data_IF_771126783117
#
_entry.id   IF_771126783117
#
_cell.length_a   1.000
_cell.length_b   1.000
_cell.length_c   1.000
_cell.angle_alpha   90.00
_cell.angle_beta   90.00
_cell.angle_gamma   90.00
#
_symmetry.space_group_name_H-M   'P 1'
#
loop_
_entity.id
_entity.type
_entity.pdbx_description
1 polymer ?
#
# COMPACT_ATOMS: atom_id res chain seq x y z
N UNK A 1 -18.26 2.13 20.92
CA UNK A 1 -17.17 2.03 20.97
C UNK A 1 -16.98 1.66 19.54
N UNK A 2 -16.34 1.86 18.32
CA UNK A 2 -16.48 1.25 17.16
C UNK A 2 -15.62 -0.03 17.41
N UNK A 3 -15.67 -0.92 17.44
CA UNK A 3 -14.73 -2.56 16.86
C UNK A 3 -14.92 -2.37 15.37
N UNK A 4 -14.06 -2.81 14.45
CA UNK A 4 -13.86 -3.02 13.60
C UNK A 4 -13.20 -4.50 13.03
N UNK A 5 -14.18 -4.97 12.84
CA UNK A 5 -14.33 -6.61 12.40
C UNK A 5 -13.77 -6.49 10.88
N UNK A 6 -12.29 -7.23 10.64
CA UNK A 6 -11.97 -7.36 9.61
C UNK A 6 -12.69 -8.35 8.63
N UNK A 7 -13.51 -9.61 9.69
CA UNK A 7 -14.34 -11.41 8.96
C UNK A 7 -15.23 -10.15 8.74
N UNK A 8 -16.25 -8.99 9.55
CA UNK A 8 -17.42 -8.69 9.49
C UNK A 8 -17.44 -7.45 8.18
N UNK A 9 -16.48 -6.75 7.80
CA UNK A 9 -16.24 -5.64 7.04
C UNK A 9 -16.16 -6.27 5.25
N UNK A 10 -15.52 -7.33 5.21
CA UNK A 10 -15.26 -7.77 4.13
C UNK A 10 -16.56 -8.79 3.23
N UNK A 11 -17.39 -9.17 3.90
CA UNK A 11 -18.41 -9.80 3.53
C UNK A 11 -19.14 -8.73 3.38
N UNK A 12 -20.05 -7.98 3.65
CA UNK A 12 -20.42 -6.49 3.81
C UNK A 12 -20.46 -6.03 2.45
N UNK A 13 -19.42 -5.85 1.92
CA UNK A 13 -18.74 -5.73 0.45
C UNK A 13 -19.44 -7.13 -0.84
N UNK A 14 -19.31 -7.94 -0.26
CA UNK A 14 -19.96 -9.26 -1.29
C UNK A 14 -21.48 -9.53 -1.53
N UNK A 15 -22.47 -9.26 -0.59
CA UNK A 15 -23.42 -9.29 -0.70
C UNK A 15 -24.19 -8.52 -0.73
N UNK A 16 -25.29 -8.40 -1.51
CA UNK A 16 -26.46 -7.02 -1.90
C UNK A 16 -26.76 -5.80 -0.89
N UNK A 17 -26.98 -5.21 -1.99
CA UNK A 17 -27.72 -3.77 -2.10
C UNK A 17 -26.62 -3.10 -2.60
N UNK A 18 -26.71 -2.23 -3.92
CA UNK A 18 -26.02 -0.58 -4.79
C UNK A 18 -24.86 -0.46 -3.95
N UNK A 19 -23.42 -0.22 -4.49
CA UNK A 19 -22.69 0.51 -4.52
C UNK A 19 -23.12 1.70 -4.18
N UNK A 20 -22.75 1.78 -2.62
CA UNK A 20 -22.97 3.49 -2.05
C UNK A 20 -21.62 3.94 -1.76
N UNK A 21 -20.95 5.14 -1.77
CA UNK A 21 -19.81 6.01 -1.97
C UNK A 21 -18.49 5.70 -1.00
N UNK A 22 -19.24 4.88 0.12
CA UNK A 22 -18.14 3.89 1.61
C UNK A 22 -17.72 2.84 0.56
N UNK A 23 -17.67 2.00 -0.33
CA UNK A 23 -17.39 0.96 -1.03
C UNK A 23 -15.62 1.56 -1.72
N UNK A 24 -15.40 3.16 -2.44
CA UNK A 24 -14.03 2.90 -2.49
C UNK A 24 -12.89 3.23 -1.76
N UNK A 25 -13.13 2.96 -0.31
CA UNK A 25 -11.99 3.68 0.37
C UNK A 25 -11.62 2.07 1.25
N UNK A 26 -11.90 1.18 1.03
CA UNK A 26 -11.21 -0.36 0.92
C UNK A 26 -10.73 -1.17 -0.31
N UNK A 27 -9.67 -1.01 -0.44
CA UNK A 27 -9.02 -1.85 -1.53
C UNK A 27 -8.15 -3.08 -1.40
N UNK A 28 -7.75 -3.72 -1.95
CA UNK A 28 -7.26 -5.08 -2.18
C UNK A 28 -6.48 -4.85 -3.24
N UNK A 29 -4.74 -4.76 -3.12
CA UNK A 29 -4.32 -5.19 -4.21
C UNK A 29 -2.83 -5.55 -3.43
N UNK A 30 -2.81 -6.89 -4.77
CA UNK A 30 -1.23 -7.74 -4.35
C UNK A 30 -1.59 -8.35 -3.47
N UNK A 31 -2.93 -8.89 -2.93
CA UNK A 31 -3.18 -9.75 -1.31
C UNK A 31 -3.05 -9.06 -0.40
N UNK A 32 -2.88 -7.60 -0.41
CA UNK A 32 -3.13 -6.72 0.82
C UNK A 32 -3.84 -5.35 0.75
N UNK A 33 -4.71 -5.78 1.82
CA UNK A 33 -5.72 -4.66 2.40
C UNK A 33 -5.35 -3.19 2.18
N UNK A 34 -6.05 -2.27 1.84
CA UNK A 34 -6.19 -0.75 1.92
C UNK A 34 -6.90 -0.11 2.59
N UNK A 35 -7.09 0.14 3.69
CA UNK A 35 -8.25 0.72 4.52
C UNK A 35 -8.59 2.24 4.21
N UNK A 36 -9.09 3.27 3.87
CA UNK A 36 -9.05 4.86 4.27
C UNK A 36 -10.85 5.13 5.03
N UNK A 37 -10.34 5.73 5.92
CA UNK A 37 -11.38 5.84 7.37
C UNK A 37 -11.29 7.73 6.84
N UNK A 38 -10.63 8.05 6.83
CA UNK A 38 -10.24 9.76 6.71
C UNK A 38 -11.74 10.36 6.75
N UNK A 39 -12.27 10.29 5.69
CA UNK A 39 -13.92 10.98 5.97
C UNK A 39 -14.81 10.04 6.78
N UNK A 40 -14.84 9.07 8.29
CA UNK A 40 -15.33 8.94 9.00
C UNK A 40 -15.62 9.69 9.98
N UNK A 41 -16.50 9.77 10.66
CA UNK A 41 -16.75 10.50 11.97
C UNK A 41 -16.25 9.70 13.37
N UNK A 42 -15.21 9.39 12.99
CA UNK A 42 -14.88 8.23 14.19
C UNK A 42 -14.51 8.97 15.68
N UNK A 43 -15.05 8.97 16.78
CA UNK A 43 -14.75 9.29 17.99
C UNK A 43 -14.69 8.77 19.08
N UNK A 44 -13.72 8.87 20.16
CA UNK A 44 -13.30 8.35 20.37
C UNK A 44 -12.17 6.38 20.26
N UNK A 45 -12.21 5.99 21.24
CA UNK A 45 -11.54 5.01 20.83
C UNK A 45 -11.85 3.95 19.63
N UNK A 46 -10.75 3.58 18.89
CA UNK A 46 -11.08 2.73 17.62
C UNK A 46 -10.22 1.12 17.64
N UNK A 47 -10.84 -0.02 17.72
CA UNK A 47 -9.74 -0.89 17.63
C UNK A 47 -9.64 -1.67 16.12
N UNK A 48 -9.01 -2.16 15.68
CA UNK A 48 -9.18 -3.01 14.53
C UNK A 48 -8.84 -4.50 14.77
N UNK A 49 -9.67 -5.23 14.78
CA UNK A 49 -9.38 -7.06 15.08
C UNK A 49 -9.66 -7.73 13.41
N UNK A 50 -9.38 -9.01 13.93
CA UNK A 50 -8.69 -10.00 12.52
C UNK A 50 -8.57 -9.15 11.09
N UNK A 51 -7.51 -7.87 11.28
CA UNK A 51 -7.37 -7.31 9.67
C UNK A 51 -5.94 -7.81 9.32
N UNK A 52 -5.71 -9.11 9.50
CA UNK A 52 -4.60 -9.85 8.74
C UNK A 52 -3.56 -9.41 7.72
N UNK A 53 -4.63 -9.18 7.09
CA UNK A 53 -4.01 -9.04 5.43
C UNK A 53 -3.90 -7.11 5.15
N UNK A 54 -3.89 -6.34 6.43
CA UNK A 54 -4.33 -4.88 6.26
C UNK A 54 -2.61 -4.20 5.94
N UNK A 55 -2.51 -3.84 4.92
CA UNK A 55 -1.00 -3.38 4.50
C UNK A 55 -1.04 -1.90 4.63
N UNK A 56 -2.02 -1.44 4.67
CA UNK A 56 -1.97 0.38 4.85
C UNK A 56 -3.60 0.34 5.31
N UNK A 57 -3.33 1.55 6.59
CA UNK A 57 -4.66 1.97 7.44
C UNK A 57 -4.44 3.44 7.21
N UNK A 58 -5.30 4.33 6.50
CA UNK A 58 -5.07 5.83 6.59
C UNK A 58 -6.74 6.18 7.57
N UNK A 59 -6.28 6.75 8.63
CA UNK A 59 -7.40 7.68 9.95
C UNK A 59 -7.37 8.32 10.11
N UNK A 60 -6.44 9.50 9.47
CA UNK A 60 -6.33 10.87 9.76
C UNK A 60 -7.36 11.59 9.76
N UNK A 61 -7.20 12.37 10.22
CA UNK A 61 -8.11 13.76 10.54
C UNK A 61 -7.62 15.31 9.61
N UNK A 62 -7.79 14.91 8.70
CA UNK A 62 -7.34 15.80 7.66
C UNK A 62 -7.39 17.48 8.13
N UNK A 63 -6.67 18.60 8.51
CA UNK A 63 -7.29 20.10 8.70
C UNK A 63 -8.01 20.71 7.42
N UNK A 64 -8.30 20.03 6.41
CA UNK A 64 -9.14 21.08 5.52
C UNK A 64 -9.96 21.95 5.36
N UNK A 65 -10.14 22.60 5.59
CA UNK A 65 -11.26 24.22 5.42
C UNK A 65 -12.14 23.68 4.92
N UNK A 66 -12.69 23.02 3.62
CA UNK A 66 -13.77 23.09 3.01
C UNK A 66 -14.54 21.57 3.22
N UNK A 67 -14.52 20.64 4.23
CA UNK A 67 -15.92 19.66 4.32
C UNK A 67 -16.19 19.81 5.40
N UNK A 68 -17.77 20.49 4.91
CA UNK A 68 -18.95 20.40 5.83
C UNK A 68 -19.41 19.14 6.83
N UNK A 69 -18.41 18.18 6.69
CA UNK A 69 -18.49 16.85 7.30
C UNK A 69 -17.19 16.73 8.67
N UNK A 70 -18.20 16.24 9.86
CA UNK A 70 -17.69 15.64 10.98
C UNK A 70 -16.48 14.82 10.75
N UNK A 71 -15.10 15.50 11.82
CA UNK A 71 -13.92 14.93 11.66
C UNK A 71 -13.99 13.46 12.36
N UNK A 72 -12.54 13.03 12.02
CA UNK A 72 -12.35 11.72 12.97
C UNK A 72 -11.43 12.67 14.04
N UNK A 73 -11.54 12.22 15.56
CA UNK A 73 -10.85 12.94 16.77
C UNK A 73 -10.71 11.13 18.16
N UNK A 74 -10.18 10.41 16.86
CA UNK A 74 -9.76 9.27 17.55
C UNK A 74 -8.77 9.71 18.87
N UNK A 75 -9.34 8.73 20.18
CA UNK A 75 -8.50 9.14 21.50
C UNK A 75 -7.98 8.12 21.73
N UNK A 76 -8.13 7.10 20.96
CA UNK A 76 -6.96 5.70 21.53
C UNK A 76 -7.37 4.62 20.33
N UNK A 77 -6.19 3.90 19.62
CA UNK A 77 -6.30 3.58 18.53
C UNK A 77 -5.06 2.28 18.78
N UNK A 78 -6.19 1.07 18.66
CA UNK A 78 -5.58 0.03 18.98
C UNK A 78 -5.35 -1.09 17.35
N UNK A 79 -4.19 -1.42 17.18
CA UNK A 79 -4.09 -2.09 15.91
C UNK A 79 -2.75 -3.41 16.02
N UNK A 80 -3.08 -4.16 17.75
CA UNK A 80 -2.54 -4.55 17.65
C UNK A 80 -2.84 -6.32 17.08
N UNK A 81 -3.77 -6.41 16.36
CA UNK A 81 -4.02 -7.69 15.42
C UNK A 81 -3.63 -7.41 14.34
N UNK A 82 -2.97 -6.21 13.59
CA UNK A 82 -2.67 -6.06 12.70
C UNK A 82 -1.31 -6.18 11.76
N UNK A 83 -1.07 -7.39 11.98
CA UNK A 83 0.01 -8.06 11.65
C UNK A 83 1.27 -7.73 10.20
N UNK A 84 -0.33 -7.68 9.19
CA UNK A 84 0.28 -7.12 7.94
C UNK A 84 0.71 -5.77 7.76
N UNK A 85 0.33 -5.17 8.51
CA UNK A 85 0.22 -3.24 8.48
C UNK A 85 1.85 -3.01 7.86
N UNK A 86 1.80 -2.26 6.98
CA UNK A 86 3.11 -1.85 6.32
C UNK A 86 2.64 -0.13 6.22
N UNK A 87 2.08 0.54 6.66
CA UNK A 87 1.65 2.07 6.45
C UNK A 87 0.04 2.11 7.38
N UNK A 88 0.91 3.23 8.22
CA UNK A 88 -0.02 4.10 9.17
C UNK A 88 -0.15 5.29 9.26
N UNK A 89 -1.44 6.38 8.53
CA UNK A 89 -1.28 7.56 8.96
C UNK A 89 -2.80 7.78 9.97
N UNK A 90 -2.43 8.12 11.51
CA UNK A 90 -3.32 8.59 12.17
C UNK A 90 -2.82 10.06 12.08
N UNK A 91 -2.32 10.91 11.50
CA UNK A 91 -2.27 12.58 11.88
C UNK A 91 -3.33 12.92 11.99
N UNK A 92 -3.09 14.24 12.56
CA UNK A 92 -3.71 15.46 12.97
C UNK A 92 -5.56 15.20 13.90
N UNK A 93 -5.30 13.61 14.30
CA UNK A 93 -6.23 13.36 15.09
C UNK A 93 -5.24 13.74 17.21
N UNK A 94 -6.04 14.90 17.11
CA UNK A 94 -5.19 15.92 18.00
C UNK A 94 -5.62 15.31 19.98
N UNK A 95 -7.04 14.90 19.72
CA UNK A 95 -7.09 13.43 20.53
C UNK A 95 -6.38 12.38 21.22
N UNK A 96 -5.90 12.05 20.28
CA UNK A 96 -5.10 10.50 20.46
C UNK A 96 -4.17 10.67 21.35
N UNK A 97 -4.70 9.38 22.60
CA UNK A 97 -3.57 9.97 23.27
C UNK A 97 -2.81 8.14 23.63
N UNK A 98 -3.41 7.17 23.46
CA UNK A 98 -3.07 5.70 23.17
C UNK A 98 -2.87 5.15 22.10
N UNK A 99 -1.72 5.09 21.13
CA UNK A 99 -1.27 4.28 20.37
C UNK A 99 -0.68 2.96 20.70
N UNK A 100 -1.55 1.58 19.87
CA UNK A 100 -1.19 0.09 20.08
C UNK A 100 -0.74 -0.23 19.14
N UNK A 101 0.39 -0.62 18.66
CA UNK A 101 0.63 -1.40 17.38
C UNK A 101 1.30 -2.21 17.62
N UNK A 102 1.23 -3.24 18.74
CA UNK A 102 2.25 -3.91 18.95
C UNK A 102 1.62 -5.25 17.91
N UNK A 103 2.90 -6.32 17.91
CA UNK A 103 3.05 -7.12 16.77
C UNK A 103 2.65 -6.33 14.98
N UNK A 104 2.64 -5.27 14.98
CA UNK A 104 3.01 -4.52 13.61
C UNK A 104 4.37 -4.80 13.43
N UNK A 105 4.89 -6.02 12.95
CA UNK A 105 6.45 -5.98 12.52
C UNK A 105 6.34 -5.68 11.39
N UNK A 106 5.84 -5.26 10.44
CA UNK A 106 5.89 -5.18 9.04
C UNK A 106 6.01 -3.88 9.30
N UNK A 107 5.40 -3.54 9.70
CA UNK A 107 5.13 -1.82 9.68
C UNK A 107 6.41 -1.24 9.17
N UNK A 108 6.76 -0.39 8.08
CA UNK A 108 7.50 0.70 7.17
C UNK A 108 7.62 2.24 7.51
N UNK A 109 6.20 2.33 7.89
CA UNK A 109 5.88 4.13 7.64
C UNK A 109 4.54 4.33 8.84
N UNK A 110 5.21 5.29 9.23
CA UNK A 110 4.25 5.41 10.16
C UNK A 110 4.06 7.43 10.02
N UNK A 111 2.59 7.68 10.17
CA UNK A 111 2.88 9.07 10.38
C UNK A 111 1.64 9.93 11.82
N UNK A 112 2.06 10.12 12.69
CA UNK A 112 1.55 10.94 14.04
C UNK A 112 1.43 12.15 13.83
N UNK A 113 2.34 13.18 12.73
CA UNK A 113 2.07 14.21 12.93
C UNK A 113 0.77 15.01 13.53
N UNK A 114 0.99 16.36 14.11
CA UNK A 114 0.02 16.56 14.45
C UNK A 114 -1.11 15.70 15.76
N UNK A 115 -0.88 14.62 16.57
CA UNK A 115 -1.16 13.79 17.30
C UNK A 115 -0.92 14.28 18.62
N UNK A 116 -0.88 16.04 18.66
CA UNK A 116 -0.81 16.40 20.40
C UNK A 116 -0.33 15.64 21.48
N UNK A 117 -2.13 15.06 21.82
CA UNK A 117 -1.81 14.07 22.74
C UNK A 117 -1.05 13.29 22.79
N UNK A 118 -0.72 12.54 22.33
CA UNK A 118 -0.24 11.12 22.35
C UNK A 118 1.16 11.52 23.33
N UNK A 119 0.77 10.40 24.12
CA UNK A 119 1.54 10.10 25.68
C UNK A 119 2.43 8.57 25.72
N UNK A 120 1.17 7.91 24.98
CA UNK A 120 1.27 5.95 25.11
C UNK A 120 1.78 5.46 23.69
N UNK A 121 2.72 4.91 23.89
CA UNK A 121 2.96 3.53 22.53
C UNK A 121 3.23 2.41 22.93
N UNK A 122 2.61 1.66 22.80
CA UNK A 122 2.81 0.44 23.22
C UNK A 122 3.34 -0.01 21.23
N UNK A 123 4.52 -0.38 21.09
CA UNK A 123 5.10 -0.77 20.10
C UNK A 123 6.09 -2.04 20.28
N UNK A 124 5.29 -3.04 20.91
CA UNK A 124 6.55 -4.30 21.20
C UNK A 124 6.37 -4.74 19.56
N UNK A 125 7.20 -5.82 19.62
CA UNK A 125 7.22 -6.69 18.23
C UNK A 125 7.46 -5.75 17.07
N UNK A 126 7.87 -4.26 16.85
CA UNK A 126 7.41 -3.62 15.93
C UNK A 126 9.06 -3.09 15.75
N UNK A 127 9.22 -2.05 14.42
CA UNK A 127 10.93 -1.49 13.58
C UNK A 127 11.00 -0.06 14.88
N UNK A 128 9.86 0.13 15.65
CA UNK A 128 9.78 1.47 16.40
C UNK A 128 9.99 1.80 17.42
N UNK A 129 10.68 2.86 17.91
CA UNK A 129 10.48 2.67 19.90
C UNK A 129 9.51 4.10 19.87
N UNK A 130 9.13 4.12 21.18
CA UNK A 130 8.05 5.18 21.73
C UNK A 130 8.31 6.70 21.29
N UNK A 131 9.40 6.91 21.57
CA UNK A 131 9.98 7.77 21.96
C UNK A 131 10.16 8.73 20.83
N UNK A 132 11.15 8.28 19.55
CA UNK A 132 10.72 8.66 18.10
C UNK A 132 9.27 8.43 17.57
N UNK A 133 8.74 7.83 17.97
CA UNK A 133 7.13 8.34 17.28
C UNK A 133 6.13 9.30 18.26
N UNK A 134 6.80 9.52 19.65
CA UNK A 134 6.54 10.81 20.10
C UNK A 134 6.79 12.07 19.87
N UNK A 135 8.35 11.94 19.79
CA UNK A 135 9.00 13.29 19.12
C UNK A 135 7.93 13.49 17.23
N UNK A 136 7.79 12.50 16.40
CA UNK A 136 7.14 12.82 15.36
C UNK A 136 6.02 13.77 15.39
N UNK A 137 5.22 13.63 16.55
CA UNK A 137 3.95 14.29 16.77
C UNK A 137 4.40 15.85 17.24
N UNK A 138 5.80 16.42 17.43
CA UNK A 138 5.99 17.76 17.80
C UNK A 138 6.52 18.37 16.34
N UNK A 139 6.24 17.67 15.29
CA UNK A 139 6.70 17.86 14.05
C UNK A 139 5.49 18.68 13.82
N UNK A 140 5.32 19.19 12.30
CA UNK A 140 3.91 20.33 11.72
C UNK A 140 3.79 20.06 10.63
N UNK A 141 2.83 20.36 9.93
CA UNK A 141 2.46 19.87 8.97
C UNK A 141 3.23 21.09 8.24
N UNK A 142 3.31 20.74 7.12
CA UNK A 142 3.98 22.04 5.67
C UNK A 142 3.10 23.14 5.74
N UNK A 143 3.88 24.23 6.37
CA UNK A 143 3.06 25.79 6.19
C UNK A 143 2.77 25.70 4.48
N UNK A 144 2.87 25.24 3.59
CA UNK A 144 2.59 25.55 2.63
C UNK A 144 0.90 25.14 2.17
N UNK A 145 -0.08 26.22 1.84
CA UNK A 145 -1.16 25.83 1.68
C UNK A 145 -1.66 24.80 1.05
N UNK A 146 -2.31 23.92 1.35
CA UNK A 146 -2.85 22.65 1.09
C UNK A 146 -1.96 21.27 1.19
N UNK A 147 -0.68 21.90 1.37
CA UNK A 147 0.42 20.61 1.23
C UNK A 147 0.55 19.81 2.98
N UNK A 148 0.35 18.74 2.90
CA UNK A 148 0.04 17.33 4.16
C UNK A 148 1.34 17.16 4.21
N UNK A 149 2.16 17.02 3.55
CA UNK A 149 3.66 17.11 4.16
C UNK A 149 4.03 17.45 5.53
N UNK A 150 5.06 16.38 5.68
CA UNK A 150 5.74 16.74 7.22
C UNK A 150 6.87 18.03 6.98
N UNK A 151 6.70 18.85 8.06
CA UNK A 151 7.41 19.70 7.89
C UNK A 151 8.84 19.27 8.41
N UNK A 152 9.87 20.29 7.84
CA UNK A 152 11.00 20.11 9.15
C UNK A 152 10.90 20.95 9.68
N UNK A 153 12.11 21.52 10.74
CA UNK A 153 12.26 22.65 11.75
C UNK A 153 11.92 24.05 11.67
N UNK A 154 11.66 24.26 9.87
CA UNK A 154 11.70 25.53 9.47
C UNK A 154 10.53 25.53 8.70
N UNK A 155 9.48 24.78 9.20
CA UNK A 155 8.12 24.22 8.83
C UNK A 155 7.74 24.34 7.39
N UNK A 156 8.57 23.73 6.52
CA UNK A 156 8.11 23.36 5.15
C UNK A 156 8.52 22.00 5.22
N UNK A 157 7.87 21.30 4.11
CA UNK A 157 8.21 19.92 3.79
C UNK A 157 9.58 19.90 2.82
N UNK A 158 9.91 18.96 2.72
CA UNK A 158 11.26 18.68 1.27
C UNK A 158 10.82 19.19 -0.09
N UNK A 159 9.38 19.14 0.01
CA UNK A 159 8.79 19.98 -1.11
C UNK A 159 8.93 21.38 -1.36
N UNK A 160 8.70 22.16 -0.40
CA UNK A 160 8.22 23.44 -0.08
C UNK A 160 9.35 24.03 0.24
N UNK A 161 10.36 23.49 0.97
CA UNK A 161 11.66 23.96 1.41
C UNK A 161 12.51 24.72 -0.04
N UNK A 162 12.49 26.08 0.24
CA UNK A 162 13.42 27.26 -0.81
C UNK A 162 14.66 26.66 -0.67
N UNK A 163 15.85 27.07 -1.81
CA UNK A 163 17.33 27.73 -2.12
C UNK A 163 16.90 28.59 -2.98
N UNK A 164 18.22 29.35 -2.93
CA UNK A 164 18.56 30.37 -4.25
C UNK A 164 19.16 29.25 -5.59
N UNK A 165 18.00 29.77 -6.17
CA UNK A 165 18.52 29.02 -7.90
C UNK A 165 20.02 29.31 -8.12
N UNK A 166 20.68 28.15 -8.76
CA UNK A 166 22.19 27.70 -9.26
C UNK A 166 22.60 28.38 -9.75
N UNK A 167 21.70 29.73 -10.63
CA UNK A 167 22.50 30.35 -11.56
C UNK A 167 23.36 31.73 -11.17
N UNK A 168 24.43 32.09 -11.49
CA UNK A 168 25.62 32.97 -10.62
C UNK A 168 24.75 34.34 -10.99
N UNK A 169 24.93 35.09 -9.64
CA UNK A 169 23.93 36.05 -9.69
C UNK A 169 22.05 36.12 -9.08
N UNK A 170 22.08 35.02 -9.20
CA UNK A 170 20.46 34.69 -9.63
C UNK A 170 20.39 34.42 -7.91
N UNK A 171 19.56 35.67 -7.06
CA UNK A 171 18.58 35.53 -5.87
C UNK A 171 17.23 34.95 -5.51
N UNK A 172 16.70 34.56 -6.53
CA UNK A 172 15.58 33.87 -6.46
C UNK A 172 15.23 32.54 -6.49
N UNK A 173 14.56 32.63 -4.68
CA UNK A 173 14.08 31.22 -3.79
C UNK A 173 13.25 30.53 -4.69
N UNK A 174 13.66 29.13 -4.91
CA UNK A 174 12.88 27.91 -5.68
C UNK A 174 13.04 26.91 -4.80
N UNK A 175 11.65 25.86 -5.10
CA UNK A 175 11.50 24.94 -4.07
C UNK A 175 12.78 23.76 -4.22
N UNK A 176 13.40 23.39 -3.29
CA UNK A 176 14.70 22.50 -3.64
C UNK A 176 14.25 21.42 -4.34
N UNK A 177 13.32 21.12 -4.67
CA UNK A 177 12.71 20.01 -6.12
C UNK A 177 13.12 20.31 -7.33
N UNK A 178 13.49 21.50 -7.64
CA UNK A 178 14.06 22.34 -8.57
C UNK A 178 15.37 22.73 -8.25
N UNK A 179 16.27 22.71 -9.29
CA UNK A 179 17.34 23.70 -9.19
C UNK A 179 17.17 24.86 -9.73
N UNK A 180 17.00 25.29 -10.60
CA UNK A 180 16.87 26.55 -11.49
C UNK A 180 15.36 27.13 -11.44
N UNK A 181 15.37 28.54 -11.06
CA UNK A 181 14.05 29.43 -11.38
C UNK A 181 13.16 29.05 -12.31
N UNK A 182 12.17 30.03 -12.68
CA UNK A 182 11.41 29.42 -14.13
C UNK A 182 12.12 29.97 -15.10
N UNK A 183 12.77 31.12 -14.69
CA UNK A 183 13.28 32.48 -16.11
C UNK A 183 14.80 31.46 -16.51
N UNK A 184 15.33 30.86 -15.97
CA UNK A 184 16.50 30.09 -15.83
C UNK A 184 16.65 28.66 -16.11
N UNK A 185 15.13 28.34 -16.26
CA UNK A 185 14.88 26.82 -17.31
C UNK A 185 14.97 26.60 -18.61
N UNK A 186 15.78 25.87 -19.45
CA UNK A 186 15.76 25.37 -20.63
C UNK A 186 14.25 25.33 -21.40
N UNK A 187 14.32 25.16 -22.69
CA UNK A 187 13.39 24.34 -23.12
C UNK A 187 13.38 23.01 -23.35
N UNK A 188 12.67 22.07 -23.23
CA UNK A 188 11.92 20.95 -23.11
C UNK A 188 13.06 20.49 -24.09
N UNK A 189 13.69 19.11 -23.97
CA UNK A 189 14.88 18.44 -25.01
C UNK A 189 14.03 18.09 -26.14
N UNK A 190 12.63 17.73 -25.86
CA UNK A 190 11.52 17.00 -26.93
C UNK A 190 11.33 17.96 -28.15
N UNK A 191 11.68 17.52 -29.22
CA UNK A 191 11.47 18.48 -30.48
C UNK A 191 9.98 18.86 -30.38
N UNK A 192 9.59 20.07 -30.54
CA UNK A 192 8.05 20.90 -30.71
C UNK A 192 7.53 20.30 -29.62
N UNK A 193 8.05 20.43 -28.36
CA UNK A 193 8.12 21.02 -27.09
C UNK A 193 8.62 22.33 -26.58
N UNK A 194 7.69 23.46 -26.21
CA UNK A 194 7.70 25.02 -26.07
C UNK A 194 7.68 24.62 -23.93
N UNK A 195 7.45 23.84 -23.79
CA UNK A 195 7.46 23.48 -21.93
C UNK A 195 9.27 23.62 -21.54
N UNK A 196 9.27 24.53 -20.23
CA UNK A 196 10.14 24.70 -19.48
C UNK A 196 10.77 23.24 -19.08
N UNK A 197 12.19 23.09 -19.00
CA UNK A 197 12.53 22.14 -18.06
C UNK A 197 13.99 21.83 -17.62
N UNK A 198 14.21 21.04 -17.16
CA UNK A 198 15.95 21.77 -16.43
C UNK A 198 16.65 21.32 -17.52
N UNK A 199 18.04 21.68 -17.39
CA UNK A 199 19.42 21.98 -18.21
C UNK A 199 19.16 20.12 -19.10
N UNK A 200 18.90 20.31 -20.83
CA UNK A 200 19.31 19.00 -21.76
C UNK A 200 17.64 18.03 -20.62
N UNK A 201 17.33 18.53 -20.08
CA UNK A 201 16.13 17.84 -19.61
C UNK A 201 14.92 17.18 -20.17
N UNK A 202 13.82 16.57 -20.05
CA UNK A 202 12.49 16.37 -20.09
C UNK A 202 11.79 17.85 -19.51
N UNK A 203 10.26 18.11 -19.82
CA UNK A 203 9.50 19.08 -19.49
C UNK A 203 8.91 17.41 -17.71
N UNK A 204 7.75 18.49 -17.17
CA UNK A 204 7.50 17.09 -16.33
C UNK A 204 6.66 16.71 -17.02
N UNK A 205 6.25 16.74 -18.36
CA UNK A 205 5.26 15.99 -19.21
C UNK A 205 5.79 15.12 -19.40
N UNK A 206 6.76 14.95 -20.66
CA UNK A 206 7.41 14.14 -20.92
C UNK A 206 8.02 12.80 -20.45
N UNK A 207 8.62 13.83 -19.37
CA UNK A 207 9.15 12.70 -17.89
C UNK A 207 7.81 11.42 -17.79
N UNK A 208 6.68 12.00 -17.32
CA UNK A 208 5.50 11.25 -17.06
C UNK A 208 5.49 9.93 -17.78
N UNK A 209 5.24 10.45 -19.18
CA UNK A 209 5.08 10.06 -20.17
C UNK A 209 5.68 9.01 -20.62
N UNK A 210 7.36 9.35 -20.55
CA UNK A 210 8.05 8.01 -20.78
C UNK A 210 8.12 7.19 -19.05
N UNK A 211 7.93 7.92 -18.30
CA UNK A 211 7.71 7.14 -17.08
C UNK A 211 6.53 5.78 -17.28
N UNK A 212 5.17 6.16 -17.87
CA UNK A 212 3.98 5.12 -17.74
C UNK A 212 4.31 4.31 -18.61
N UNK A 213 4.89 5.05 -20.00
CA UNK A 213 5.08 3.52 -21.01
C UNK A 213 6.58 2.84 -20.51
N UNK A 214 7.38 3.36 -19.60
CA UNK A 214 8.30 1.98 -19.38
C UNK A 214 7.79 1.37 -18.09
N UNK A 215 6.28 1.58 -17.62
CA UNK A 215 5.76 0.91 -16.50
C UNK A 215 4.69 0.41 -17.58
N UNK A 216 4.42 0.25 -18.48
CA UNK A 216 3.61 -0.43 -19.39
C UNK A 216 4.28 -1.70 -20.50
N UNK A 217 5.32 -1.26 -20.46
CA UNK A 217 6.30 -2.33 -21.07
C UNK A 217 6.91 -3.15 -20.36
N UNK A 218 6.87 -3.01 -18.56
CA UNK A 218 7.59 -4.01 -17.94
C UNK A 218 6.61 -4.57 -17.16
N UNK A 219 5.22 -3.77 -17.08
CA UNK A 219 4.01 -4.74 -17.00
C UNK A 219 3.66 -5.90 -18.33
N UNK A 220 3.79 -5.58 -19.41
CA UNK A 220 3.44 -6.53 -20.36
C UNK A 220 4.91 -7.73 -20.54
N UNK A 221 6.09 -6.99 -19.59
CA UNK A 221 7.24 -8.25 -19.52
C UNK A 221 6.71 -8.92 -18.82
N UNK A 222 6.37 -9.20 -17.79
CA UNK A 222 5.74 -9.71 -16.53
C UNK A 222 4.59 -10.36 -16.97
N UNK A 223 3.77 -10.02 -17.76
CA UNK A 223 2.83 -10.44 -17.83
C UNK A 223 3.12 -12.09 -19.13
N UNK A 224 4.02 -12.05 -19.91
CA UNK A 224 4.91 -12.76 -20.93
C UNK A 224 5.41 -13.95 -20.42
N UNK A 225 6.32 -13.57 -19.05
CA UNK A 225 7.20 -13.93 -18.23
C UNK A 225 5.83 -15.31 -17.40
N UNK A 226 4.87 -14.68 -17.07
CA UNK A 226 3.70 -15.53 -16.25
C UNK A 226 3.19 -16.71 -17.51
N UNK A 227 2.91 -16.36 -18.71
CA UNK A 227 2.43 -16.67 -19.58
C UNK A 227 3.22 -17.83 -20.00
N UNK A 228 4.60 -17.78 -20.13
CA UNK A 228 6.17 -18.83 -20.44
C UNK A 228 6.07 -20.06 -19.55
N UNK A 229 5.44 -19.24 -18.09
CA UNK A 229 5.55 -20.44 -16.54
C UNK A 229 4.17 -21.40 -16.52
N UNK A 230 3.21 -20.57 -17.07
CA UNK A 230 2.11 -21.48 -16.94
C UNK A 230 2.21 -22.34 -18.27
N UNK A 231 2.34 -21.83 -19.28
CA UNK A 231 2.71 -22.90 -20.07
C UNK A 231 3.40 -24.26 -20.29
N UNK A 232 4.79 -23.67 -19.11
CA UNK A 232 5.52 -25.03 -18.87
C UNK A 232 5.14 -25.57 -17.76
N UNK A 233 4.03 -24.96 -17.29
CA UNK A 233 3.22 -26.00 -15.67
C UNK A 233 2.33 -26.74 -16.93
N UNK A 234 1.68 -26.51 -17.84
CA UNK A 234 0.81 -27.08 -18.23
C UNK A 234 1.42 -28.59 -19.08
N UNK A 235 2.35 -27.98 -19.61
CA UNK A 235 3.42 -29.23 -20.19
C UNK A 235 3.77 -30.23 -19.29
N UNK A 236 4.45 -30.23 -17.91
CA UNK A 236 4.51 -30.77 -16.64
C UNK A 236 3.63 -31.63 -16.65
N UNK A 237 2.52 -31.39 -16.13
CA UNK A 237 1.37 -31.61 -15.54
C UNK A 237 0.95 -32.59 -16.64
N UNK A 238 0.80 -32.45 -18.16
CA UNK A 238 0.62 -33.12 -19.28
C UNK A 238 1.54 -34.41 -19.26
N UNK A 239 2.81 -34.49 -18.83
CA UNK A 239 4.05 -35.48 -18.96
C UNK A 239 3.86 -36.53 -17.99
N UNK A 240 2.91 -35.42 -16.52
CA UNK A 240 3.26 -36.61 -15.33
C UNK A 240 1.68 -37.18 -15.43
N UNK A 241 0.87 -36.67 -16.62
CA UNK A 241 -0.49 -37.54 -16.52
C UNK A 241 0.02 -38.66 -17.47
N UNK A 242 0.51 -38.73 -18.46
CA UNK A 242 0.89 -39.56 -19.53
C UNK A 242 1.84 -40.84 -18.99
N UNK A 243 2.83 -40.27 -18.08
CA UNK A 243 3.61 -41.27 -17.29
C UNK A 243 2.89 -41.77 -16.12
N UNK A 244 1.99 -41.85 -15.77
CA UNK A 244 0.85 -42.39 -14.86
C UNK A 244 -0.04 -43.18 -15.92
N UNK A 245 -0.46 -42.86 -17.01
CA UNK A 245 -1.46 -43.52 -17.77
C UNK A 245 -0.25 -45.00 -18.19
N UNK A 246 0.89 -44.86 -18.47
CA UNK A 246 1.88 -45.87 -18.74
C UNK A 246 2.05 -46.67 -17.94
N UNK A 247 2.37 -46.19 -16.71
CA UNK A 247 2.55 -46.98 -15.40
C UNK A 247 1.18 -47.54 -14.74
N UNK A 248 -0.27 -47.38 -15.08
CA UNK A 248 -1.42 -48.24 -15.11
C UNK A 248 -1.02 -49.13 -15.85
N UNK A 249 -1.17 -48.89 -17.59
CA UNK A 249 -1.07 -50.12 -18.36
C UNK A 249 -0.02 -51.01 -18.25
N UNK A 250 1.15 -51.05 -17.70
CA UNK A 250 2.03 -51.81 -17.27
C UNK A 250 1.61 -52.94 -16.65
N UNK A 251 0.89 -52.27 -15.63
CA UNK A 251 0.65 -52.77 -14.15
C UNK A 251 -0.73 -53.66 -14.70
N UNK A 252 -1.61 -53.33 -15.18
CA UNK A 252 -2.51 -54.16 -15.43
C UNK A 252 -2.82 -55.37 -15.92
N UNK A 253 -1.63 -55.85 -16.67
CA UNK A 253 -1.74 -57.23 -17.39
C UNK A 253 -1.60 -58.36 -16.04
N UNK A 254 -0.48 -57.68 -15.16
CA UNK A 254 -0.12 -58.24 -14.08
C UNK A 254 -1.45 -58.50 -12.68
N UNK A 255 -1.91 -57.74 -12.80
CA UNK A 255 -3.35 -57.60 -12.07
C UNK A 255 -4.38 -58.59 -12.26
N UNK A 256 -4.82 -57.94 -13.62
CA UNK A 256 -5.44 -59.31 -14.56
C UNK A 256 -4.96 -61.00 -14.25
N UNK A 257 -3.71 -61.27 -14.12
CA UNK A 257 -3.10 -62.13 -14.15
C UNK A 257 -3.42 -63.10 -12.46
N UNK A 258 -3.06 -61.75 -11.24
CA UNK A 258 -3.29 -61.81 -10.38
C UNK A 258 -5.20 -62.55 -9.70
N UNK A 259 -5.98 -61.94 -10.35
CA UNK A 259 -7.30 -61.97 -10.39
C UNK A 259 -7.89 -63.22 -11.29
N UNK A 260 -7.24 -63.38 -12.03
CA UNK A 260 -7.44 -64.77 -12.92
C UNK A 260 -7.22 -66.00 -11.98
N UNK A 261 -5.94 -66.04 -11.28
CA UNK A 261 -5.34 -67.27 -10.35
C UNK A 261 -5.87 -67.36 -8.67
N UNK A 262 -6.54 -66.04 -8.60
CA UNK A 262 -7.82 -66.22 -7.43
C UNK A 262 -9.24 -66.68 -7.75
N UNK A 263 -9.68 -66.36 -9.03
CA UNK A 263 -10.85 -66.83 -9.58
C UNK A 263 -10.77 -68.20 -9.64
N UNK A 264 -9.67 -69.10 -10.16
CA UNK A 264 -9.33 -70.06 -10.77
C UNK A 264 -9.49 -71.10 -9.05
N UNK A 265 -8.80 -70.49 -8.28
CA UNK A 265 -8.95 -71.33 -6.55
C UNK A 265 -10.10 -70.77 -5.79
N UNK A 266 -10.80 -70.30 -6.44
CA UNK A 266 -12.53 -70.31 -5.81
C UNK A 266 -13.41 -70.97 -6.88
N UNK A 267 -13.27 -71.08 -7.49
CA UNK A 267 -14.27 -71.74 -8.69
C UNK A 267 -13.86 -73.45 -8.79
N UNK A 268 -12.69 -73.83 -7.99
CA UNK A 268 -12.53 -75.49 -7.53
C UNK A 268 -12.93 -75.61 -6.75
N UNK A 269 -13.78 -75.27 -5.82
CA UNK A 269 -14.29 -75.63 -4.14
C UNK A 269 -15.74 -76.13 -4.26
#
# INVERSE_FOLDING_TARGET
MPIIDGHEWAPALSGKHGITEQSLRYKIKDGLEFLDLTDYNIQGHLQLINFYRLGELNCSSPLKKYYEHTRNNITSLDLSRCGGLKKLNCSSNVGLTVLNIRNCSNLKNINVVGCLGLSKVICDNTPYSPEKIIEQTKMSFCLNDECQEVAYYDGYCIMHRRHCCKEEGCNLQINISKEYCSNHQSICKESDCFSRAPLNSDCAYHKMKRETEIKEIRKQAMKRMEDKLNAREQLREQQIDVSQCILLFSILPFIFMGIFKLYNCVSNK
#
